data_IF_976143723157
#
_entry.id   IF_976143723157
#
_cell.length_a   1.000
_cell.length_b   1.000
_cell.length_c   1.000
_cell.angle_alpha   90.00
_cell.angle_beta   90.00
_cell.angle_gamma   90.00
#
_symmetry.space_group_name_H-M   'P 1'
#
loop_
_entity.id
_entity.type
_entity.pdbx_description
1 polymer ?
#
# COMPACT_ATOMS: atom_id res chain seq x y z
N UNK A 1 17.17 -41.09 24.03
CA UNK A 1 16.91 -40.10 25.25
C UNK A 1 18.49 -39.18 24.70
N UNK A 2 18.13 -38.25 23.77
CA UNK A 2 19.20 -37.07 23.84
C UNK A 2 17.92 -36.11 23.13
N UNK A 3 18.02 -34.56 23.35
CA UNK A 3 17.31 -33.91 22.93
C UNK A 3 18.71 -32.93 22.64
N UNK A 4 18.42 -32.53 21.24
CA UNK A 4 18.92 -31.01 21.14
C UNK A 4 18.27 -29.97 20.31
N UNK A 5 17.71 -29.06 21.33
CA UNK A 5 17.35 -27.79 20.70
C UNK A 5 18.26 -27.36 20.15
N UNK A 6 16.91 -26.52 18.81
CA UNK A 6 18.18 -25.71 17.64
C UNK A 6 17.12 -24.62 16.81
N UNK A 7 17.33 -23.30 17.37
CA UNK A 7 17.36 -22.49 17.19
C UNK A 7 15.71 -21.81 15.92
N UNK A 8 14.58 -21.56 16.73
CA UNK A 8 13.97 -20.78 15.63
C UNK A 8 14.21 -19.16 15.71
N UNK A 9 14.17 -18.86 14.62
CA UNK A 9 14.75 -17.27 14.56
C UNK A 9 15.25 -17.05 13.41
N UNK A 10 14.31 -16.97 12.66
CA UNK A 10 14.67 -16.11 11.13
C UNK A 10 13.67 -16.09 9.85
N UNK A 11 12.49 -15.89 10.65
CA UNK A 11 11.15 -15.86 9.69
C UNK A 11 10.13 -14.51 9.29
N UNK A 12 11.04 -13.50 9.85
CA UNK A 12 10.33 -11.75 9.68
C UNK A 12 11.31 -11.11 8.84
N UNK A 13 12.19 -11.30 8.01
CA UNK A 13 13.12 -10.30 7.03
C UNK A 13 12.14 -10.23 5.57
N UNK A 14 11.29 -12.18 5.53
CA UNK A 14 10.68 -12.22 4.09
C UNK A 14 9.62 -11.46 3.92
N UNK A 15 8.58 -10.77 4.60
CA UNK A 15 7.59 -9.57 3.71
C UNK A 15 8.13 -8.38 3.33
N UNK A 16 9.17 -7.57 3.86
CA UNK A 16 9.75 -6.30 3.18
C UNK A 16 10.85 -7.11 2.00
N UNK A 17 11.14 -8.00 1.43
CA UNK A 17 12.05 -8.70 0.43
C UNK A 17 11.46 -8.48 -0.76
N UNK A 18 10.01 -9.32 -0.62
CA UNK A 18 8.83 -9.49 -1.80
C UNK A 18 8.43 -8.31 -2.23
N UNK A 19 7.76 -7.03 -1.51
CA UNK A 19 7.73 -5.98 -1.52
C UNK A 19 8.95 -5.48 -2.26
N UNK A 20 10.49 -5.39 -2.27
CA UNK A 20 11.14 -4.27 -2.47
C UNK A 20 11.84 -5.18 -3.55
N UNK A 21 12.05 -6.79 -3.97
CA UNK A 21 12.06 -7.18 -5.05
C UNK A 21 11.54 -7.12 -6.21
N UNK A 22 10.27 -6.74 -6.04
CA UNK A 22 9.11 -6.46 -7.23
C UNK A 22 9.26 -5.20 -7.82
N UNK A 23 10.19 -4.56 -7.35
CA UNK A 23 10.55 -2.93 -7.37
C UNK A 23 11.67 -2.32 -8.09
N UNK A 24 12.75 -2.79 -7.68
CA UNK A 24 13.79 -2.58 -7.70
C UNK A 24 14.67 -2.41 -9.51
N UNK A 25 13.50 -2.90 -10.32
CA UNK A 25 14.15 -3.69 -11.64
C UNK A 25 13.13 -2.48 -12.93
N UNK A 26 12.56 -1.32 -12.14
CA UNK A 26 12.13 -0.16 -13.37
C UNK A 26 12.89 1.00 -13.79
N UNK A 27 14.13 0.32 -13.52
CA UNK A 27 15.53 1.57 -14.65
C UNK A 27 15.29 1.45 -15.64
N UNK A 28 15.31 2.33 -16.66
CA UNK A 28 15.11 2.75 -18.04
C UNK A 28 16.56 3.02 -18.32
N UNK A 29 17.01 2.02 -19.26
CA UNK A 29 18.34 2.55 -20.16
C UNK A 29 18.51 3.47 -20.66
N UNK A 30 19.69 4.48 -20.28
CA UNK A 30 19.78 5.82 -20.89
C UNK A 30 21.32 5.38 -21.61
N UNK A 31 21.25 5.08 -22.86
CA UNK A 31 22.69 4.62 -23.69
C UNK A 31 23.38 6.30 -23.77
N UNK A 32 24.49 5.51 -23.29
CA UNK A 32 25.76 6.66 -23.54
C UNK A 32 27.10 5.72 -23.72
N UNK A 33 27.47 5.38 -24.90
CA UNK A 33 29.00 4.77 -25.41
C UNK A 33 30.00 5.85 -25.10
N UNK A 34 30.95 5.86 -24.28
CA UNK A 34 32.22 5.91 -24.67
C UNK A 34 33.32 5.04 -23.94
N UNK A 35 34.44 4.92 -25.29
CA UNK A 35 35.16 3.97 -25.27
C UNK A 35 36.44 3.85 -23.97
N UNK A 36 36.83 2.66 -23.30
CA UNK A 36 38.28 2.46 -23.42
C UNK A 36 39.13 2.90 -22.70
N UNK A 37 39.66 2.74 -21.94
CA UNK A 37 41.50 2.35 -21.24
C UNK A 37 41.32 1.51 -20.00
N UNK A 38 42.39 0.58 -20.14
CA UNK A 38 43.10 0.05 -19.05
C UNK A 38 43.28 0.00 -17.67
N UNK A 39 42.86 -0.58 -17.10
CA UNK A 39 43.88 -1.53 -16.08
C UNK A 39 45.07 -0.40 -15.38
N UNK A 40 44.65 -0.73 -13.87
CA UNK A 40 45.21 -1.03 -12.95
C UNK A 40 45.12 -1.33 -11.59
N UNK A 41 45.91 -2.88 -11.18
CA UNK A 41 45.62 -3.40 -9.52
C UNK A 41 46.51 -2.47 -8.65
N UNK A 42 45.95 -1.93 -7.62
CA UNK A 42 46.76 -1.33 -6.12
C UNK A 42 45.78 -2.20 -5.13
N UNK A 43 46.42 -2.72 -4.29
CA UNK A 43 46.20 -3.45 -3.21
C UNK A 43 46.78 -2.57 -2.30
N UNK A 44 46.02 -3.44 -0.82
CA UNK A 44 46.60 -2.30 0.43
C UNK A 44 46.26 -1.53 1.04
N UNK A 45 45.31 -1.63 2.10
CA UNK A 45 45.62 -1.26 3.70
C UNK A 45 46.07 0.35 3.82
N UNK A 46 45.56 0.86 5.06
CA UNK A 46 46.06 1.73 5.87
C UNK A 46 44.95 2.95 7.01
N UNK A 47 45.05 2.47 8.11
CA UNK A 47 44.38 2.92 9.29
C UNK A 47 44.83 4.64 9.46
N UNK A 48 43.99 5.08 10.28
CA UNK A 48 43.98 6.50 10.60
C UNK A 48 43.08 7.59 10.92
N UNK A 49 42.56 7.78 12.05
CA UNK A 49 42.02 8.64 12.82
C UNK A 49 42.40 9.85 12.57
N UNK A 50 41.12 11.10 12.42
CA UNK A 50 41.26 12.60 12.12
C UNK A 50 40.10 13.23 12.09
N UNK A 51 39.41 13.92 13.56
CA UNK A 51 38.39 14.70 13.55
C UNK A 51 38.30 16.53 12.61
N UNK A 52 37.54 16.81 13.16
CA UNK A 52 36.71 17.69 13.28
C UNK A 52 35.80 17.56 11.26
N UNK A 53 34.90 18.57 11.35
CA UNK A 53 34.63 19.77 11.65
C UNK A 53 33.02 20.21 11.71
N UNK A 54 32.54 20.44 12.97
CA UNK A 54 30.92 21.56 13.02
C UNK A 54 31.16 22.46 12.37
N UNK A 55 29.75 22.32 11.41
CA UNK A 55 29.44 22.77 10.12
C UNK A 55 27.78 23.38 10.73
N UNK A 56 27.60 24.05 11.56
CA UNK A 56 26.60 25.47 11.49
C UNK A 56 26.19 25.97 9.81
N UNK A 57 25.10 25.38 9.01
CA UNK A 57 24.19 26.96 8.43
C UNK A 57 22.86 27.16 8.95
N UNK A 58 23.44 28.70 8.83
CA UNK A 58 22.29 29.65 9.16
C UNK A 58 21.04 29.33 8.32
N UNK A 59 20.23 29.42 9.76
CA UNK A 59 18.41 30.13 9.33
C UNK A 59 18.55 31.67 8.50
N UNK A 60 18.43 31.69 7.25
CA UNK A 60 17.97 33.23 7.03
C UNK A 60 16.86 33.83 6.85
N UNK A 61 16.21 34.59 7.60
CA UNK A 61 14.83 35.44 7.75
C UNK A 61 15.28 36.70 7.29
N UNK A 62 13.68 37.10 6.25
CA UNK A 62 13.82 38.78 5.69
C UNK A 62 12.94 39.14 5.54
N UNK A 63 12.24 40.24 5.16
CA UNK A 63 11.30 40.27 6.36
C UNK A 63 9.53 40.82 5.68
N UNK A 64 8.99 41.17 6.34
CA UNK A 64 7.53 41.23 6.29
C UNK A 64 6.74 42.69 5.35
N UNK A 65 5.69 42.39 4.93
CA UNK A 65 4.47 43.69 4.73
C UNK A 65 3.46 43.05 5.41
N UNK A 66 2.80 44.73 5.96
CA UNK A 66 1.57 44.77 6.51
C UNK A 66 0.44 44.88 5.70
N UNK A 67 -0.63 44.44 7.01
CA UNK A 67 -1.90 44.49 6.54
C UNK A 67 -2.81 46.35 6.55
N UNK A 68 -3.65 46.05 6.07
CA UNK A 68 -4.89 47.37 6.47
C UNK A 68 -5.91 46.37 7.00
N UNK A 69 -6.44 46.98 8.10
CA UNK A 69 -8.18 46.86 8.92
C UNK A 69 -9.15 46.86 7.50
N UNK A 70 -10.35 46.89 8.10
CA UNK A 70 -11.52 46.16 8.89
C UNK A 70 -12.32 46.34 8.50
N UNK A 71 -13.57 45.31 8.94
CA UNK A 71 -15.02 45.83 9.49
C UNK A 71 -15.83 44.50 9.10
N UNK A 72 -16.66 43.96 10.26
CA UNK A 72 -17.21 42.82 10.06
C UNK A 72 -18.48 42.49 9.55
N UNK A 73 -19.12 41.08 9.99
CA UNK A 73 -20.55 40.83 10.08
C UNK A 73 -20.82 39.81 10.42
N UNK A 74 -21.29 39.69 12.03
CA UNK A 74 -22.55 39.24 12.22
C UNK A 74 -22.67 37.35 12.34
N UNK A 75 -22.58 36.72 13.30
CA UNK A 75 -23.07 35.18 13.86
C UNK A 75 -23.94 34.75 13.38
N UNK A 76 -23.68 33.17 13.19
CA UNK A 76 -24.93 32.90 12.28
C UNK A 76 -24.95 31.20 12.10
N UNK A 77 -24.95 30.79 13.32
CA UNK A 77 -25.55 29.38 12.75
C UNK A 77 -24.55 27.95 12.44
N UNK A 78 -24.20 27.17 13.38
CA UNK A 78 -23.18 26.03 13.38
C UNK A 78 -24.14 24.74 12.69
N UNK A 79 -23.78 24.83 11.30
CA UNK A 79 -24.84 23.56 10.63
C UNK A 79 -23.40 22.35 10.43
N UNK A 80 -23.79 21.21 10.86
CA UNK A 80 -22.53 20.39 10.60
C UNK A 80 -21.96 20.16 9.23
N UNK A 81 -20.51 20.29 8.84
CA UNK A 81 -20.18 19.44 7.74
C UNK A 81 -20.26 18.02 7.27
N UNK A 82 -20.93 17.20 8.00
CA UNK A 82 -20.97 15.96 7.50
C UNK A 82 -22.43 15.72 6.43
N UNK A 83 -23.40 17.32 6.28
CA UNK A 83 -24.43 16.88 5.23
C UNK A 83 -24.52 17.62 3.92
N UNK A 84 -23.05 18.25 3.70
CA UNK A 84 -23.23 18.98 2.15
C UNK A 84 -22.22 17.85 0.56
N UNK A 85 -22.26 16.71 1.09
CA UNK A 85 -22.11 15.48 0.25
C UNK A 85 -23.41 14.92 -0.60
N UNK A 86 -24.27 15.19 -0.08
CA UNK A 86 -25.43 14.67 -0.67
C UNK A 86 -26.44 15.63 -1.98
N UNK A 87 -25.71 16.57 -2.47
CA UNK A 87 -26.94 16.76 -3.67
C UNK A 87 -25.62 17.56 -4.59
N UNK A 88 -26.25 17.34 -5.73
CA UNK A 88 -25.12 17.66 -6.80
C UNK A 88 -24.71 16.76 -7.87
N UNK A 89 -25.61 16.13 -8.25
CA UNK A 89 -25.79 14.79 -10.00
C UNK A 89 -27.26 15.04 -10.70
N UNK A 90 -27.00 16.10 -11.70
CA UNK A 90 -27.80 16.09 -12.33
C UNK A 90 -27.25 16.61 -13.86
N UNK A 91 -26.92 15.99 -15.11
CA UNK A 91 -26.51 16.17 -15.67
C UNK A 91 -25.33 16.51 -16.32
N UNK A 92 -24.69 15.57 -16.89
CA UNK A 92 -23.93 15.68 -18.84
C UNK A 92 -24.03 14.06 -19.48
N UNK A 93 -23.83 13.56 -19.84
CA UNK A 93 -24.35 12.43 -20.85
C UNK A 93 -22.78 12.55 -21.72
N UNK A 94 -21.83 12.02 -21.21
CA UNK A 94 -20.39 11.49 -21.84
C UNK A 94 -20.30 10.44 -21.69
N UNK A 95 -20.07 8.76 -22.25
CA UNK A 95 -19.39 8.04 -21.93
C UNK A 95 -18.35 7.98 -21.42
N UNK A 96 -18.00 7.99 -19.42
CA UNK A 96 -16.72 7.83 -18.69
C UNK A 96 -17.09 6.48 -18.02
N UNK A 97 -16.22 5.85 -18.66
CA UNK A 97 -16.03 4.33 -18.05
C UNK A 97 -14.49 3.73 -18.14
N UNK A 98 -13.65 3.35 -17.93
CA UNK A 98 -13.91 2.76 -16.19
C UNK A 98 -12.41 2.81 -15.88
N UNK A 99 -12.19 2.07 -15.23
CA UNK A 99 -10.44 2.22 -14.15
C UNK A 99 -10.23 0.55 -14.24
N UNK A 100 -10.56 0.11 -14.99
CA UNK A 100 -10.39 -1.53 -15.37
C UNK A 100 -10.52 -0.88 -17.04
N UNK A 101 -9.29 -1.24 -18.05
CA UNK A 101 -9.41 -1.21 -19.10
C UNK A 101 -10.34 -2.29 -20.24
N UNK A 102 -10.99 -2.68 -20.98
CA UNK A 102 -11.82 -3.30 -21.78
C UNK A 102 -10.90 -4.87 -21.64
N UNK A 103 -9.21 -4.55 -22.25
CA UNK A 103 -8.73 -5.31 -22.26
C UNK A 103 -8.60 -6.48 -20.45
N UNK A 104 -8.10 -6.05 -19.86
CA UNK A 104 -8.26 -6.16 -18.22
C UNK A 104 -9.43 -6.73 -17.56
N UNK A 105 -10.39 -6.57 -18.13
CA UNK A 105 -11.60 -7.38 -17.87
C UNK A 105 -11.53 -8.33 -18.46
N UNK A 106 -11.29 -8.85 -19.72
CA UNK A 106 -11.12 -9.75 -20.69
C UNK A 106 -9.96 -10.59 -19.76
N UNK A 107 -9.47 -10.09 -19.83
CA UNK A 107 -7.92 -11.30 -18.97
C UNK A 107 -8.18 -11.22 -17.15
N UNK A 108 -8.91 -10.26 -17.06
CA UNK A 108 -9.80 -11.24 -15.61
C UNK A 108 -10.77 -12.10 -15.57
N UNK A 109 -11.26 -11.55 -16.70
CA UNK A 109 -12.30 -12.57 -16.93
C UNK A 109 -12.07 -14.27 -17.25
N UNK A 110 -10.89 -14.84 -17.66
CA UNK A 110 -9.92 -16.11 -17.57
C UNK A 110 -9.79 -16.28 -16.41
N UNK A 111 -8.80 -15.57 -15.11
CA UNK A 111 -8.02 -15.98 -14.32
C UNK A 111 -9.23 -16.39 -13.44
N UNK A 112 -10.36 -15.13 -12.56
CA UNK A 112 -11.38 -15.20 -11.56
C UNK A 112 -11.16 -16.37 -11.15
N UNK A 113 -11.86 -16.98 -11.97
CA UNK A 113 -12.53 -18.31 -11.29
C UNK A 113 -11.29 -19.15 -11.34
N UNK A 114 -10.04 -18.74 -10.92
CA UNK A 114 -8.71 -19.64 -10.26
C UNK A 114 -8.68 -19.39 -9.14
N UNK A 115 -9.03 -18.26 -8.86
CA UNK A 115 -9.26 -17.14 -7.41
C UNK A 115 -9.60 -18.29 -6.44
N UNK A 116 -8.99 -18.54 -5.10
CA UNK A 116 -9.26 -19.06 -3.95
C UNK A 116 -8.74 -17.73 -2.46
N UNK A 117 -9.30 -18.34 -1.03
CA UNK A 117 -8.97 -17.87 -0.46
C UNK A 117 -7.26 -17.53 -0.43
N UNK A 118 -6.61 -18.75 -0.62
CA UNK A 118 -4.96 -19.21 -0.86
C UNK A 118 -4.19 -18.38 -2.25
N UNK A 119 -5.25 -17.80 -2.98
CA UNK A 119 -4.88 -17.20 -4.39
C UNK A 119 -5.94 -15.89 -4.47
N UNK A 120 -5.43 -14.89 -4.04
CA UNK A 120 -6.46 -13.71 -4.24
C UNK A 120 -6.09 -12.61 -4.82
N UNK A 121 -6.66 -11.61 -5.26
CA UNK A 121 -5.98 -10.16 -5.78
C UNK A 121 -5.77 -9.36 -4.25
N UNK A 122 -4.61 -8.47 -4.64
CA UNK A 122 -4.17 -7.77 -3.70
C UNK A 122 -3.67 -6.50 -4.17
N UNK A 123 -3.03 -5.59 -3.66
CA UNK A 123 -1.89 -4.15 -4.55
C UNK A 123 -2.73 -3.16 -4.57
N UNK A 124 -2.34 -2.51 -5.74
CA UNK A 124 -3.49 -1.69 -6.51
C UNK A 124 -4.78 -2.07 -6.57
N UNK A 125 -5.19 -2.89 -7.55
CA UNK A 125 -6.22 -3.35 -7.89
C UNK A 125 -7.33 -3.34 -7.28
N UNK A 126 -7.19 -3.96 -6.05
CA UNK A 126 -8.02 -4.11 -4.88
C UNK A 126 -9.09 -2.43 -4.51
N UNK A 127 -8.29 -1.49 -4.45
CA UNK A 127 -8.80 -0.31 -4.57
C UNK A 127 -9.27 0.20 -5.64
N UNK A 128 -8.50 -0.01 -6.67
CA UNK A 128 -8.77 0.92 -8.24
C UNK A 128 -9.55 0.25 -9.26
N UNK A 129 -10.43 -0.88 -8.99
CA UNK A 129 -10.87 -1.45 -10.33
C UNK A 129 -12.30 -0.90 -10.10
N UNK A 130 -12.96 -0.20 -8.92
CA UNK A 130 -14.45 0.49 -9.19
C UNK A 130 -14.15 1.46 -9.93
N UNK A 131 -15.61 2.20 -10.62
CA UNK A 131 -15.82 2.48 -11.95
C UNK A 131 -15.23 4.21 -11.36
N UNK A 132 -15.22 4.46 -10.25
CA UNK A 132 -14.95 5.64 -9.40
C UNK A 132 -13.65 6.05 -8.99
N UNK A 133 -12.61 4.72 -9.72
CA UNK A 133 -11.50 5.03 -9.10
C UNK A 133 -10.33 6.20 -9.19
N UNK A 134 -9.64 6.76 -8.47
CA UNK A 134 -9.00 7.95 -8.74
C UNK A 134 -7.94 7.58 -9.99
N UNK A 135 -7.33 6.51 -10.19
CA UNK A 135 -6.34 5.88 -11.14
C UNK A 135 -6.45 5.04 -11.72
N UNK A 136 -5.66 4.36 -12.72
CA UNK A 136 -6.02 3.19 -13.37
C UNK A 136 -4.94 2.08 -12.56
N UNK A 137 -5.08 1.02 -12.72
CA UNK A 137 -4.22 0.18 -11.96
C UNK A 137 -3.84 -0.53 -13.46
N UNK A 138 -1.87 -1.08 -13.44
CA UNK A 138 -1.45 -1.13 -14.38
C UNK A 138 -1.16 -3.01 -14.49
N UNK A 139 -1.09 -3.67 -13.16
CA UNK A 139 -0.43 -4.59 -13.10
C UNK A 139 -1.64 -5.05 -12.31
N UNK A 140 -1.91 -6.56 -12.59
CA UNK A 140 -2.38 -7.80 -11.30
C UNK A 140 -1.55 -8.16 -10.31
N UNK A 141 -1.87 -7.85 -9.18
CA UNK A 141 -1.50 -8.46 -7.80
C UNK A 141 -2.16 -10.10 -7.17
N UNK A 142 -1.33 -11.11 -7.66
CA UNK A 142 -2.17 -11.46 -6.97
C UNK A 142 -1.36 -12.38 -5.91
N UNK A 143 -1.50 -12.52 -4.52
CA UNK A 143 -1.43 -12.75 -3.24
C UNK A 143 -1.38 -14.44 -3.07
N UNK A 144 -0.08 -15.21 -3.07
CA UNK A 144 -0.32 -16.49 -2.09
C UNK A 144 0.11 -17.05 -0.88
N UNK A 145 -0.53 -17.43 0.38
CA UNK A 145 0.32 -17.63 1.68
C UNK A 145 1.29 -18.59 1.71
N UNK A 146 1.39 -19.74 0.43
CA UNK A 146 2.54 -20.18 0.40
C UNK A 146 3.23 -20.06 -1.06
N UNK A 147 4.48 -20.70 -0.95
CA UNK A 147 4.94 -20.78 -2.24
C UNK A 147 4.41 -21.89 -3.42
N UNK A 148 4.31 -23.01 -2.64
CA UNK A 148 3.66 -24.03 -3.71
C UNK A 148 2.33 -23.97 -4.02
N UNK A 149 1.50 -22.98 -3.72
CA UNK A 149 0.48 -22.50 -4.28
C UNK A 149 0.50 -21.23 -5.22
N UNK A 150 1.41 -20.47 -5.12
CA UNK A 150 2.10 -19.41 -5.64
C UNK A 150 2.40 -20.43 -7.74
N UNK A 151 3.36 -21.22 -7.51
CA UNK A 151 3.75 -22.06 -8.42
C UNK A 151 2.79 -22.96 -9.16
N UNK A 152 1.73 -23.26 -8.83
CA UNK A 152 0.98 -24.18 -9.43
C UNK A 152 -0.16 -23.16 -9.85
N UNK A 153 -0.43 -22.03 -9.49
CA UNK A 153 -1.42 -21.21 -9.69
C UNK A 153 -1.17 -20.17 -10.98
N UNK A 154 0.34 -19.77 -10.78
CA UNK A 154 0.75 -18.99 -11.20
C UNK A 154 1.13 -19.86 -12.89
N UNK A 155 1.33 -21.25 -13.29
CA UNK A 155 1.39 -22.04 -14.27
C UNK A 155 -0.35 -22.20 -14.56
N UNK A 156 -1.30 -22.62 -14.05
CA UNK A 156 -2.47 -22.74 -14.22
C UNK A 156 -3.32 -21.21 -14.71
N UNK A 157 -2.96 -20.50 -14.44
CA UNK A 157 -3.38 -19.04 -15.10
C UNK A 157 -2.87 -18.76 -16.38
N UNK A 158 -1.59 -19.44 -16.36
CA UNK A 158 -1.09 -19.17 -17.94
C UNK A 158 -1.38 -20.45 -18.78
N UNK A 159 -1.75 -21.46 -18.68
CA UNK A 159 -2.37 -22.37 -19.49
C UNK A 159 -3.75 -21.86 -19.85
N UNK A 160 -4.53 -21.37 -18.73
CA UNK A 160 -5.89 -20.46 -19.10
C UNK A 160 -5.75 -19.12 -19.70
N UNK A 161 -4.99 -18.48 -19.88
CA UNK A 161 -4.78 -17.65 -20.84
C UNK A 161 -4.41 -17.63 -22.47
N UNK A 162 -3.09 -18.30 -22.44
CA UNK A 162 -3.29 -19.55 -23.58
C UNK A 162 -3.95 -20.05 -24.59
N UNK A 163 -5.10 -20.67 -23.66
CA UNK A 163 -5.86 -21.28 -24.09
C UNK A 163 -7.41 -20.38 -24.35
N UNK A 164 -7.12 -19.69 -23.66
CA UNK A 164 -8.38 -18.23 -24.17
C UNK A 164 -7.80 -17.21 -25.47
N UNK A 165 -6.10 -17.85 -26.09
CA UNK A 165 -6.00 -17.05 -27.40
C UNK A 165 -5.36 -15.46 -26.94
N UNK A 166 -4.77 -15.91 -25.73
CA UNK A 166 -3.44 -14.43 -25.50
C UNK A 166 -1.88 -15.20 -25.33
N UNK A 167 -1.29 -14.01 -25.86
CA UNK A 167 0.18 -14.29 -25.95
C UNK A 167 0.69 -14.07 -24.45
N UNK A 168 1.34 -15.38 -23.72
CA UNK A 168 1.61 -15.10 -22.45
C UNK A 168 3.43 -14.77 -22.71
N UNK A 169 4.27 -13.83 -22.21
CA UNK A 169 5.05 -13.95 -22.03
C UNK A 169 5.81 -14.25 -20.61
N UNK A 170 6.46 -15.27 -20.38
CA UNK A 170 7.14 -15.30 -19.07
C UNK A 170 8.40 -14.71 -18.78
N UNK A 171 8.45 -13.76 -17.33
CA UNK A 171 9.68 -13.10 -17.44
C UNK A 171 10.42 -13.87 -16.08
N UNK A 172 11.63 -14.40 -17.15
CA UNK A 172 11.94 -15.51 -16.56
C UNK A 172 13.48 -14.87 -16.21
N UNK A 173 14.23 -13.55 -16.45
CA UNK A 173 15.38 -13.34 -16.13
C UNK A 173 16.43 -14.36 -15.59
N UNK A 174 15.40 -14.89 -14.22
CA UNK A 174 16.62 -15.46 -13.19
C UNK A 174 16.52 -17.02 -12.46
N UNK A 175 15.31 -17.33 -13.84
CA UNK A 175 15.22 -18.87 -13.77
C UNK A 175 14.02 -18.80 -12.70
N UNK A 176 12.79 -17.91 -12.76
CA UNK A 176 11.81 -17.49 -11.23
C UNK A 176 10.89 -18.31 -11.80
N UNK A 177 10.70 -18.63 -13.25
CA UNK A 177 9.48 -20.14 -14.27
C UNK A 177 10.25 -21.64 -13.77
N UNK A 178 11.58 -21.50 -13.70
CA UNK A 178 12.12 -22.70 -13.83
C UNK A 178 12.56 -23.68 -12.34
N UNK A 179 11.62 -23.03 -11.77
CA UNK A 179 11.84 -23.45 -10.15
C UNK A 179 10.73 -23.00 -8.96
N UNK A 180 10.42 -23.40 -7.87
CA UNK A 180 9.85 -22.73 -6.81
C UNK A 180 10.36 -21.28 -6.68
N UNK A 181 9.53 -20.51 -6.54
CA UNK A 181 9.76 -18.90 -6.67
C UNK A 181 8.41 -18.33 -5.88
N UNK A 182 9.35 -16.94 -4.87
CA UNK A 182 8.22 -16.49 -4.19
C UNK A 182 7.59 -15.20 -4.74
N UNK A 183 7.79 -15.04 -5.91
CA UNK A 183 7.28 -14.06 -7.31
C UNK A 183 7.79 -14.71 -8.77
N UNK A 184 6.44 -14.53 -9.56
CA UNK A 184 6.62 -14.82 -10.62
C UNK A 184 5.82 -13.53 -11.58
N UNK A 185 6.49 -13.20 -12.74
CA UNK A 185 5.89 -12.11 -13.54
C UNK A 185 5.22 -12.28 -14.97
N UNK A 186 4.37 -12.43 -15.68
CA UNK A 186 4.21 -12.34 -17.01
C UNK A 186 3.17 -11.53 -17.49
N UNK A 187 3.98 -10.82 -18.84
CA UNK A 187 2.85 -10.08 -19.66
C UNK A 187 2.11 -10.75 -21.02
N UNK A 188 0.79 -10.73 -20.41
CA UNK A 188 -0.36 -10.83 -21.53
C UNK A 188 -0.48 -10.17 -22.59
N UNK A 189 -0.47 -10.82 -23.65
CA UNK A 189 -0.47 -9.74 -24.63
C UNK A 189 -1.92 -9.84 -25.79
N UNK A 190 -2.23 -9.06 -26.72
CA UNK A 190 -3.38 -9.05 -27.78
C UNK A 190 -3.14 -7.87 -28.82
N UNK A 191 -2.29 -8.12 -29.76
CA UNK A 191 -2.25 -7.00 -30.55
C UNK A 191 -1.27 -6.23 -29.51
N UNK A 192 -2.17 -4.88 -29.78
CA UNK A 192 -1.30 -3.62 -29.02
C UNK A 192 -1.71 -3.25 -27.23
N UNK A 193 -2.30 -4.05 -27.03
CA UNK A 193 -2.61 -4.84 -25.51
C UNK A 193 -1.42 -5.53 -24.43
N UNK A 194 -1.40 -4.52 -23.77
CA UNK A 194 -0.78 -5.51 -22.39
C UNK A 194 -1.27 -5.45 -21.35
N UNK A 195 -1.60 -6.16 -20.27
CA UNK A 195 -1.23 -6.34 -18.76
C UNK A 195 -0.13 -7.44 -18.31
N UNK A 196 0.24 -6.83 -17.27
CA UNK A 196 1.37 -7.14 -16.52
C UNK A 196 0.64 -7.99 -15.54
N UNK A 197 0.94 -9.54 -14.78
CA UNK A 197 0.09 -10.20 -13.69
C UNK A 197 1.81 -10.63 -12.96
N UNK A 198 1.70 -10.36 -11.59
CA UNK A 198 2.25 -10.77 -10.89
C UNK A 198 1.84 -11.40 -9.59
N UNK A 199 2.20 -12.51 -9.70
CA UNK A 199 1.91 -13.73 -8.46
C UNK A 199 3.17 -13.52 -7.38
N UNK A 200 2.56 -13.75 -6.15
CA UNK A 200 3.72 -13.24 -5.16
C UNK A 200 3.37 -14.08 -3.76
N UNK A 201 4.38 -14.46 -3.36
CA UNK A 201 4.12 -15.09 -1.96
C UNK A 201 3.97 -13.95 -1.09
N UNK A 202 2.81 -13.84 -0.08
CA UNK A 202 2.87 -12.58 1.32
C UNK A 202 2.71 -13.49 2.46
N UNK A 203 3.25 -12.75 3.29
CA UNK A 203 2.65 -13.47 4.71
C UNK A 203 1.10 -13.92 5.10
N UNK A 204 1.06 -14.92 5.71
CA UNK A 204 -0.71 -15.22 5.89
C UNK A 204 -0.86 -14.26 7.27
N UNK A 205 -0.18 -13.70 7.91
CA UNK A 205 -0.26 -12.57 8.49
C UNK A 205 -1.43 -11.21 8.36
N UNK A 206 -2.60 -11.85 8.62
CA UNK A 206 -3.43 -10.01 8.58
C UNK A 206 -4.50 -9.95 9.25
N UNK A 207 -5.52 -8.26 9.53
CA UNK A 207 -6.23 -8.60 10.45
C UNK A 207 -7.64 -9.78 10.25
N UNK A 208 -8.17 -9.45 8.63
CA UNK A 208 -9.39 -9.81 8.16
C UNK A 208 -8.65 -10.98 7.32
N UNK A 209 -9.90 -11.46 7.13
CA UNK A 209 -9.55 -12.97 6.03
C UNK A 209 -9.68 -12.24 4.98
N UNK A 210 -9.20 -13.41 4.03
CA UNK A 210 -9.56 -13.05 2.04
C UNK A 210 -10.86 -13.10 1.62
N UNK A 211 -11.50 -11.74 1.65
CA UNK A 211 -13.20 -11.84 1.18
C UNK A 211 -13.16 -11.92 -0.20
N UNK A 212 -14.56 -12.41 -0.28
CA UNK A 212 -15.03 -12.80 -1.79
C UNK A 212 -15.43 -11.35 -2.28
N UNK A 213 -15.18 -11.27 -3.65
CA UNK A 213 -15.50 -9.96 -4.44
C UNK A 213 -15.99 -10.18 -5.54
N UNK A 214 -17.31 -9.58 -6.18
CA UNK A 214 -18.09 -10.08 -7.58
C UNK A 214 -17.49 -9.98 -8.98
N UNK A 215 -16.29 -8.71 -8.88
CA UNK A 215 -15.60 -8.38 -9.70
C UNK A 215 -14.39 -9.49 -9.40
N UNK A 216 -13.55 -9.54 -8.51
CA UNK A 216 -12.54 -9.74 -8.49
C UNK A 216 -12.21 -11.32 -7.88
N UNK A 217 -13.32 -12.04 -7.61
CA UNK A 217 -13.51 -13.47 -7.23
C UNK A 217 -13.45 -13.34 -5.40
N UNK A 218 -11.81 -13.60 -5.35
CA UNK A 218 -11.29 -13.49 -3.78
C UNK A 218 -10.23 -12.33 -3.60
N UNK A 219 -10.55 -11.61 -3.09
CA UNK A 219 -9.29 -9.95 -2.28
C UNK A 219 -8.90 -10.29 -1.24
N UNK A 220 -7.84 -9.58 -1.04
CA UNK A 220 -7.27 -9.05 0.04
C UNK A 220 -8.61 -8.13 0.69
N UNK A 221 -9.02 -8.04 2.31
CA UNK A 221 -9.55 -7.03 2.97
C UNK A 221 -9.01 -5.98 2.82
N UNK A 222 -9.92 -4.48 2.57
CA UNK A 222 -9.57 -3.25 2.12
C UNK A 222 -8.34 -2.43 3.65
N UNK A 223 -8.94 -2.75 4.66
CA UNK A 223 -8.29 -2.29 5.64
C UNK A 223 -6.78 -3.21 5.80
N UNK A 224 -6.63 -4.58 5.44
CA UNK A 224 -5.25 -5.03 5.29
C UNK A 224 -4.33 -4.53 4.13
N UNK A 225 -4.92 -3.71 2.92
CA UNK A 225 -5.01 -3.53 1.70
C UNK A 225 -3.82 -2.09 2.13
N UNK A 226 -4.78 -1.48 2.87
CA UNK A 226 -4.47 -0.18 3.87
C UNK A 226 -3.30 -0.23 4.30
N UNK A 227 -3.16 -1.42 5.20
CA UNK A 227 -2.07 -1.42 6.22
C UNK A 227 -1.00 -1.75 5.43
N UNK A 228 -0.84 -2.40 3.77
CA UNK A 228 -0.07 -3.20 2.92
C UNK A 228 0.54 -1.76 2.25
N UNK A 229 -0.69 -0.48 2.31
CA UNK A 229 0.11 0.68 1.39
C UNK A 229 0.55 1.23 2.71
N UNK A 230 0.69 1.50 3.61
CA UNK A 230 1.34 2.32 4.37
C UNK A 230 2.53 1.75 4.81
N UNK A 231 3.15 0.64 5.13
CA UNK A 231 4.50 -0.02 4.98
C UNK A 231 5.41 -0.03 3.78
N UNK A 232 4.14 -0.01 2.54
CA UNK A 232 4.58 0.32 1.32
C UNK A 232 5.29 1.69 0.94
N UNK A 233 4.53 2.85 1.80
CA UNK A 233 4.76 4.23 1.28
C UNK A 233 5.97 4.63 2.52
N UNK A 234 6.19 3.61 3.42
CA UNK A 234 7.01 4.05 4.29
C UNK A 234 9.06 3.49 3.79
N UNK A 235 8.62 3.31 3.09
CA UNK A 235 9.57 1.96 2.68
C UNK A 235 10.36 2.73 0.71
N UNK A 236 9.30 3.18 0.25
CA UNK A 236 9.98 3.97 -1.54
C UNK A 236 8.76 5.29 -1.62
N UNK A 237 9.60 6.05 -2.70
CA UNK A 237 8.53 6.86 -3.50
C UNK A 237 8.61 6.36 -4.51
N UNK A 238 6.75 6.12 -4.59
CA UNK A 238 5.81 5.90 -5.75
C UNK A 238 4.95 6.60 -5.95
N UNK A 239 4.28 7.30 -7.00
CA UNK A 239 3.03 8.44 -6.43
C UNK A 239 1.98 7.35 -6.58
N UNK A 240 1.81 6.25 -7.13
CA UNK A 240 0.57 5.63 -7.00
C UNK A 240 0.38 5.00 -5.19
N UNK A 241 1.25 4.97 -4.61
CA UNK A 241 1.28 4.54 -3.10
C UNK A 241 0.65 5.88 -2.67
N UNK A 242 1.47 7.10 -2.46
CA UNK A 242 0.63 8.58 -2.38
C UNK A 242 -0.96 8.80 -2.40
N UNK A 243 -1.33 7.99 -3.90
CA UNK A 243 -2.56 8.63 -4.04
C UNK A 243 -3.84 7.39 -3.26
N UNK A 244 -3.26 5.99 -3.03
CA UNK A 244 -3.57 5.53 -2.39
C UNK A 244 -3.73 5.05 -1.16
N UNK A 245 -3.13 5.87 -0.58
CA UNK A 245 -2.95 5.79 0.73
C UNK A 245 -3.92 6.99 1.32
N UNK A 246 -3.79 8.29 0.37
CA UNK A 246 -4.83 9.20 1.29
C UNK A 246 -6.27 8.65 0.05
N UNK A 247 -6.79 7.77 -0.91
CA UNK A 247 -8.24 7.57 -0.48
C UNK A 247 -8.37 6.59 0.43
N UNK A 248 -7.72 6.00 1.05
CA UNK A 248 -7.62 4.72 1.91
C UNK A 248 -7.98 5.50 3.11
N UNK A 249 -6.88 6.87 3.54
CA UNK A 249 -7.07 7.64 4.43
C UNK A 249 -8.92 8.27 4.90
N UNK A 250 -9.65 8.40 3.82
CA UNK A 250 -11.13 8.65 3.46
C UNK A 250 -12.24 7.98 3.98
N UNK A 251 -11.38 6.49 3.78
CA UNK A 251 -12.09 5.30 4.52
C UNK A 251 -11.75 5.05 5.93
N UNK A 252 -10.41 5.02 6.03
CA UNK A 252 -9.82 4.60 7.40
C UNK A 252 -9.38 5.85 7.92
N UNK A 253 -9.10 6.29 9.59
CA UNK A 253 -8.84 7.06 10.07
C UNK A 253 -6.91 6.81 9.63
N UNK A 254 -6.46 7.37 8.98
CA UNK A 254 -4.63 7.25 9.25
C UNK A 254 -4.19 6.73 9.98
N UNK A 255 -4.69 7.08 11.49
CA UNK A 255 -3.72 6.81 12.81
C UNK A 255 -3.89 5.43 12.98
N UNK A 256 -5.14 4.81 12.61
CA UNK A 256 -5.54 3.42 13.09
C UNK A 256 -4.69 2.65 11.55
N UNK A 257 -4.86 3.04 10.37
CA UNK A 257 -3.75 2.36 9.56
C UNK A 257 -2.10 2.39 10.01
N UNK A 258 -2.07 3.09 10.64
CA UNK A 258 -0.21 3.10 10.87
C UNK A 258 -0.10 2.62 12.43
N UNK A 259 -1.15 2.38 13.15
CA UNK A 259 -1.09 1.81 14.32
C UNK A 259 -1.43 0.38 14.10
N UNK A 260 -2.37 -0.08 13.03
CA UNK A 260 -2.32 -1.57 12.81
C UNK A 260 -1.26 -1.92 12.12
N UNK A 261 -0.57 -1.08 11.07
CA UNK A 261 0.76 -1.52 10.59
C UNK A 261 2.13 -1.95 11.14
N UNK A 262 2.75 -1.71 12.73
CA UNK A 262 3.34 -1.97 13.16
C UNK A 262 3.17 -3.50 13.76
N UNK A 263 1.60 -3.70 13.84
CA UNK A 263 1.74 -5.63 13.92
C UNK A 263 2.24 -6.49 12.27
N UNK A 264 2.31 -6.19 11.72
CA UNK A 264 3.08 -6.93 10.46
C UNK A 264 4.39 -6.61 10.42
N UNK A 265 4.80 -5.69 10.55
CA UNK A 265 6.33 -5.20 11.08
C UNK A 265 6.88 -4.30 12.25
N UNK A 266 6.79 -5.09 13.22
CA UNK A 266 7.53 -4.73 14.70
C UNK A 266 8.65 -4.31 14.78
N UNK A 267 9.59 -4.36 13.78
CA UNK A 267 10.32 -3.07 13.97
C UNK A 267 10.06 -1.19 13.77
N UNK A 268 9.01 -1.19 13.54
CA UNK A 268 8.29 0.00 13.09
C UNK A 268 7.50 0.44 14.98
N UNK A 269 7.93 1.71 15.51
CA UNK A 269 6.65 2.14 16.59
C UNK A 269 5.41 3.12 15.48
N UNK A 270 5.07 3.34 15.36
CA UNK A 270 3.35 4.22 15.09
C UNK A 270 3.98 5.82 14.45
N UNK A 271 4.72 6.15 15.43
CA UNK A 271 5.47 7.47 15.05
C UNK A 271 6.43 7.38 14.00
N UNK A 272 7.56 6.57 14.15
CA UNK A 272 8.38 5.93 13.59
C UNK A 272 7.53 5.82 11.96
N UNK A 273 6.84 5.09 11.67
CA UNK A 273 6.01 4.54 10.89
C UNK A 273 5.72 5.81 9.92
N UNK A 274 4.96 6.73 10.66
CA UNK A 274 4.36 7.53 10.35
C UNK A 274 5.25 8.58 9.82
N UNK A 275 6.65 9.14 10.37
CA UNK A 275 7.82 9.81 9.83
C UNK A 275 8.33 9.95 8.20
N UNK A 276 8.51 8.46 8.48
CA UNK A 276 9.08 7.60 7.23
C UNK A 276 8.06 8.18 5.95
N UNK A 277 6.41 7.26 6.32
CA UNK A 277 5.77 7.91 5.12
C UNK A 277 5.64 9.29 5.13
N UNK A 278 5.49 10.45 5.94
CA UNK A 278 6.19 11.56 5.50
C UNK A 278 7.30 12.17 4.62
N UNK A 279 8.09 11.03 5.17
CA UNK A 279 9.64 11.36 3.93
C UNK A 279 9.39 11.13 3.07
N UNK A 280 8.73 9.56 2.44
CA UNK A 280 8.46 9.28 1.30
C UNK A 280 7.02 9.81 0.50
N UNK A 281 6.57 10.18 0.72
CA UNK A 281 5.12 10.56 0.36
C UNK A 281 5.48 11.67 -0.67
N UNK A 282 5.87 11.90 -1.82
CA UNK A 282 5.86 12.78 -2.90
C UNK A 282 5.37 12.07 -4.08
N UNK A 283 4.46 12.92 -4.74
CA UNK A 283 4.05 13.24 -6.02
C UNK A 283 5.37 13.64 -7.15
N UNK A 284 4.90 12.24 -8.27
CA UNK A 284 6.17 13.16 -9.24
C UNK A 284 5.00 13.40 -9.68
N UNK A 285 5.32 14.57 -10.70
CA UNK A 285 4.09 15.22 -11.57
C UNK A 285 3.87 14.62 -12.81
N UNK A 286 5.09 14.18 -13.94
CA UNK A 286 4.83 13.35 -14.91
C UNK A 286 4.43 12.38 -15.04
N UNK A 287 4.17 11.46 -13.35
CA UNK A 287 3.87 10.04 -13.26
C UNK A 287 2.32 10.07 -13.23
N UNK A 288 2.30 11.19 -12.29
CA UNK A 288 0.45 11.66 -12.11
C UNK A 288 -0.52 11.82 -12.97
N UNK A 289 0.14 12.27 -14.46
CA UNK A 289 -0.34 12.57 -15.46
C UNK A 289 -0.95 11.31 -16.47
N UNK A 290 -0.18 10.13 -16.07
CA UNK A 290 -0.30 9.10 -16.94
C UNK A 290 -0.79 7.78 -15.96
N UNK A 291 -1.22 8.21 -14.74
CA UNK A 291 -2.16 7.28 -14.14
C UNK A 291 -3.91 7.36 -13.55
N UNK A 292 -3.81 8.89 -13.48
CA UNK A 292 -4.83 9.17 -12.81
C UNK A 292 -6.07 8.64 -13.89
N UNK A 293 -7.17 8.66 -13.58
CA UNK A 293 -8.39 8.23 -14.00
C UNK A 293 -9.49 9.60 -13.92
N UNK A 294 -9.24 10.18 -12.80
CA UNK A 294 -9.66 11.53 -12.68
C UNK A 294 -8.68 12.80 -12.89
N UNK A 295 -9.43 13.63 -12.45
CA UNK A 295 -8.82 15.02 -12.56
C UNK A 295 -8.46 14.69 -11.25
N UNK A 296 -6.72 14.68 -10.85
CA UNK A 296 -5.90 15.09 -9.61
C UNK A 296 -5.94 16.23 -9.23
N UNK A 297 -5.79 17.28 -7.94
CA UNK A 297 -5.03 18.17 -7.89
C UNK A 297 -3.66 18.22 -6.80
N UNK A 298 -2.61 17.86 -7.43
CA UNK A 298 -1.03 17.35 -6.41
C UNK A 298 -1.28 18.81 -5.65
N UNK A 299 -1.74 20.00 -5.13
CA UNK A 299 -1.43 21.05 -4.50
C UNK A 299 -2.75 20.79 -3.70
N UNK A 300 -3.30 20.53 -3.78
CA UNK A 300 -5.18 19.67 -2.45
C UNK A 300 -4.57 18.60 -2.08
N UNK A 301 -4.06 17.67 -2.94
CA UNK A 301 -3.52 16.45 -2.19
C UNK A 301 -2.57 16.78 -1.26
N UNK A 302 -1.68 17.40 -1.98
CA UNK A 302 -0.74 17.75 -0.93
C UNK A 302 -0.91 18.25 0.76
N UNK A 303 -2.08 19.48 0.35
CA UNK A 303 -2.60 20.15 1.60
C UNK A 303 -3.18 18.83 2.51
N UNK A 304 -4.23 18.22 1.70
CA UNK A 304 -5.31 17.32 2.61
C UNK A 304 -3.91 16.39 3.33
N UNK A 305 -2.48 15.92 2.48
CA UNK A 305 -2.07 14.96 2.99
C UNK A 305 -0.99 15.54 4.75
N UNK A 306 -0.67 16.81 4.71
CA UNK A 306 -0.09 17.24 5.72
C UNK A 306 -1.28 17.45 7.25
N UNK A 307 -2.48 18.08 6.66
CA UNK A 307 -3.84 17.75 7.25
C UNK A 307 -3.82 16.62 8.14
N UNK A 308 -4.06 15.32 7.34
CA UNK A 308 -4.63 13.93 7.97
C UNK A 308 -2.97 13.50 8.82
N UNK A 309 -1.64 13.72 8.19
CA UNK A 309 -0.24 13.18 8.57
C UNK A 309 -0.64 13.83 9.99
N UNK A 310 -0.49 15.27 10.59
CA UNK A 310 -0.33 16.07 11.15
C UNK A 310 -1.28 15.65 12.69
N UNK A 311 -2.96 15.34 11.94
CA UNK A 311 -4.27 14.81 13.26
C UNK A 311 -3.72 13.27 13.54
N UNK A 312 -3.51 12.71 12.78
CA UNK A 312 -2.62 11.41 12.69
C UNK A 312 -1.51 11.48 14.13
N UNK A 313 -0.93 11.97 14.00
CA UNK A 313 0.50 12.49 14.85
C UNK A 313 0.03 12.49 16.19
N UNK A 314 -0.82 14.09 16.67
CA UNK A 314 -1.78 13.83 17.49
C UNK A 314 -2.30 13.35 18.35
N UNK A 315 -3.15 12.34 17.07
CA UNK A 315 -3.80 11.14 17.65
C UNK A 315 -3.32 10.46 18.64
N UNK A 316 -2.10 9.76 17.38
CA UNK A 316 -1.27 8.50 18.10
C UNK A 316 -0.73 9.06 19.54
N UNK A 317 -0.13 10.16 19.48
CA UNK A 317 0.51 10.81 20.78
C UNK A 317 -0.43 10.63 22.22
N UNK A 318 -1.44 11.26 21.58
CA UNK A 318 -2.50 11.28 22.65
C UNK A 318 -2.90 10.03 23.02
N UNK A 319 -3.36 8.76 22.40
CA UNK A 319 -3.65 7.29 22.78
C UNK A 319 -2.28 7.12 23.60
N UNK A 320 -1.12 7.61 23.10
CA UNK A 320 -0.04 6.90 23.74
C UNK A 320 0.31 7.40 25.58
N UNK A 321 -0.33 9.00 25.28
CA UNK A 321 0.00 9.58 26.79
C UNK A 321 -1.32 9.04 27.57
N UNK A 322 -2.32 9.18 27.11
CA UNK A 322 -3.32 8.70 27.82
C UNK A 322 -3.67 7.15 28.30
N UNK A 323 -3.47 6.35 27.28
CA UNK A 323 -3.20 4.65 27.16
C UNK A 323 -2.01 4.03 27.15
N UNK A 324 -0.89 4.09 27.96
CA UNK A 324 0.58 3.94 27.37
C UNK A 324 0.20 1.81 27.34
N UNK A 325 -0.68 1.65 28.16
CA UNK A 325 -0.59 -0.08 27.47
C UNK A 325 -1.38 -0.49 26.78
N UNK A 326 -1.53 0.03 25.71
CA UNK A 326 -2.55 0.27 24.65
C UNK A 326 -1.45 -0.81 23.82
N UNK A 327 -1.61 -1.68 23.62
CA UNK A 327 -0.78 -2.92 22.47
C UNK A 327 -0.97 -2.01 20.88
N UNK A 328 0.01 -2.22 20.57
CA UNK A 328 0.76 -1.38 18.75
C UNK A 328 0.47 -2.94 18.32
N UNK A 329 0.07 -2.45 16.57
CA UNK A 329 -0.12 -3.42 15.89
C UNK A 329 -1.42 -3.67 15.64
N UNK A 330 -2.30 -3.62 16.27
CA UNK A 330 -3.45 -4.14 16.91
C UNK A 330 -4.58 -3.23 15.57
N UNK A 331 -5.65 -4.05 15.18
CA UNK A 331 -6.84 -3.34 14.81
C UNK A 331 -7.86 -2.62 15.78
N UNK A 332 -8.51 -1.57 15.37
CA UNK A 332 -9.59 -1.61 16.36
C UNK A 332 -10.92 -1.41 15.34
N UNK A 333 -12.13 -2.01 16.34
CA UNK A 333 -13.04 -2.55 15.61
C UNK A 333 -14.43 -2.55 16.30
N UNK A 334 -15.72 -2.24 15.52
CA UNK A 334 -16.82 -2.02 16.03
C UNK A 334 -17.39 -3.08 16.35
N UNK A 335 -18.81 -3.25 16.37
CA UNK A 335 -19.66 -4.67 16.89
C UNK A 335 -19.89 -5.31 15.07
N UNK A 336 -20.23 -4.15 14.49
CA UNK A 336 -20.08 -4.97 12.87
C UNK A 336 -18.56 -5.58 12.58
N UNK A 337 -17.67 -5.18 13.11
CA UNK A 337 -15.89 -5.93 13.07
C UNK A 337 -16.01 -4.65 11.78
N UNK A 338 -16.18 -3.33 11.60
CA UNK A 338 -15.71 -2.04 10.72
C UNK A 338 -14.31 -1.29 10.89
N UNK A 339 -13.77 -1.36 11.04
CA UNK A 339 -12.20 -0.76 11.85
C UNK A 339 -12.45 1.15 11.59
N UNK A 340 -12.14 1.38 12.91
CA UNK A 340 -11.95 2.76 13.14
C UNK A 340 -10.57 3.24 14.08
N UNK A 341 -11.06 4.13 14.77
CA UNK A 341 -9.89 4.69 15.76
C UNK A 341 -10.29 4.82 17.26
N UNK A 342 -9.85 4.26 18.48
CA UNK A 342 -10.24 4.40 19.52
C UNK A 342 -9.94 5.52 20.31
N UNK A 343 -9.44 6.64 19.90
CA UNK A 343 -9.20 7.77 19.89
C UNK A 343 -10.50 8.69 19.84
N UNK A 344 -11.13 8.36 18.90
CA UNK A 344 -12.54 8.79 18.51
C UNK A 344 -13.39 7.88 18.69
N UNK A 345 -13.36 6.90 19.16
CA UNK A 345 -14.48 6.25 19.61
C UNK A 345 -14.02 5.17 20.82
N UNK A 346 -14.85 5.14 21.99
CA UNK A 346 -14.13 4.47 22.90
C UNK A 346 -14.60 2.99 22.68
N UNK A 347 -15.84 2.83 22.66
CA UNK A 347 -16.50 1.63 22.12
C UNK A 347 -15.85 0.73 21.23
N UNK A 348 -14.67 0.83 20.61
CA UNK A 348 -14.09 0.34 19.63
C UNK A 348 -13.40 -1.02 20.26
N UNK A 349 -13.48 -2.29 20.00
CA UNK A 349 -12.68 -3.37 20.31
C UNK A 349 -11.16 -3.89 19.80
N UNK A 350 -10.51 -4.08 20.96
CA UNK A 350 -9.20 -4.69 20.52
C UNK A 350 -9.22 -5.79 19.30
N UNK A 351 -8.40 -5.49 18.19
CA UNK A 351 -8.93 -6.79 17.07
C UNK A 351 -7.03 -7.40 16.98
N UNK A 352 -6.48 -8.32 16.77
CA UNK A 352 -5.65 -8.67 16.72
C UNK A 352 -5.50 -9.47 15.36
N UNK A 353 -4.42 -8.96 14.68
CA UNK A 353 -3.87 -9.68 13.62
C UNK A 353 -3.73 -11.16 13.51
N UNK A 354 -4.12 -12.30 12.70
CA UNK A 354 -3.90 -13.78 13.37
C UNK A 354 -3.43 -14.26 11.82
N UNK A 355 -3.27 -15.23 11.54
CA UNK A 355 -2.18 -16.14 10.42
C UNK A 355 -3.72 -16.52 9.47
N UNK A 356 -3.50 -15.66 8.57
CA UNK A 356 -5.07 -16.11 7.78
C UNK A 356 -6.19 -14.82 8.28
N UNK A 357 -5.92 -14.08 9.09
CA UNK A 357 -6.84 -13.37 9.55
C UNK A 357 -8.48 -14.18 10.56
N UNK A 358 -9.01 -12.65 11.32
CA UNK A 358 -9.93 -13.66 11.78
C UNK A 358 -11.05 -12.52 11.52
N UNK A 359 -12.50 -12.92 11.94
CA UNK A 359 -13.57 -12.07 11.86
C UNK A 359 -13.13 -11.97 13.65
N UNK A 360 -13.82 -10.36 13.92
CA UNK A 360 -14.26 -10.19 15.35
C UNK A 360 -15.14 -11.09 15.68
N UNK A 361 -14.87 -11.45 17.35
CA UNK A 361 -15.68 -12.71 17.46
C UNK A 361 -16.58 -11.95 18.97
N UNK A 362 -17.61 -11.96 18.40
CA UNK A 362 -19.03 -11.31 19.64
C UNK A 362 -18.90 -12.58 20.69
N UNK A 363 -17.98 -12.04 21.88
CA UNK A 363 -18.23 -13.00 23.23
C UNK A 363 -19.48 -12.19 24.00
N UNK A 364 -20.62 -12.83 23.49
CA UNK A 364 -21.83 -12.72 24.27
C UNK A 364 -21.25 -12.72 26.13
N UNK A 365 -20.89 -11.62 26.18
CA UNK A 365 -20.72 -11.67 28.15
C UNK A 365 -21.86 -12.51 28.40
N UNK A 366 -22.05 -13.61 29.14
CA UNK A 366 -22.94 -14.55 29.62
C UNK A 366 -22.98 -13.68 30.63
N UNK A 367 -23.98 -12.92 31.31
CA UNK A 367 -24.31 -12.23 32.30
C UNK A 367 -24.44 -13.20 33.42
N UNK A 368 -23.70 -13.07 34.61
CA UNK A 368 -23.92 -14.21 35.92
C UNK A 368 -25.07 -14.42 36.35
#
# INVERSE_FOLDING_TARGET
>A
MQTNEGSGGNGMLASLTVMCQGFIRNGHHCDRSISHTRAARIDRQGRGAGAGVWGQMFLVLAPGCQNPNVAGHSVGDQGTQAQRWKQGMACRAGTQRMPLTKFQHEVLGVIVANRSEKSHFAGGLVLNAAEDSPRYSKDFDVFHDEVSDLDVTSEHDVVSLESAGYAVEKLNAYGEWDKPSSFRKAIVKRGDEQVSLDWAHDSAFRYFPIVTDPLLGWRLHLFDMAVNKALALSARTVTRDYIDILELARIYPLEAIVWAACGKDEGFSPLFLLAMMRRFAKIEPGTLDKIRARELDPIAMKIEWITISDKAEEEIIRLADTRPDMPIGVAFVDDKGEPGWIGANPDLRIHYGSIRGCWPTISAVDEP
#
